data_IF_039905936640
#
_entry.id   IF_039905936640
#
_cell.length_a   1.000
_cell.length_b   1.000
_cell.length_c   1.000
_cell.angle_alpha   90.00
_cell.angle_beta   90.00
_cell.angle_gamma   90.00
#
_symmetry.space_group_name_H-M   'P 1'
#
loop_
_entity.id
_entity.type
_entity.pdbx_description
1 polymer ?
#
# COMPACT_ATOMS: atom_id res chain seq x y z
N UNK A 1 2.29 14.11 35.12
CA UNK A 1 3.46 15.04 34.27
C UNK A 1 3.04 15.13 33.06
N UNK A 2 3.78 16.14 32.66
CA UNK A 2 3.60 16.42 31.35
C UNK A 2 4.61 15.92 30.36
N UNK A 3 4.08 15.87 29.38
CA UNK A 3 4.90 14.99 28.06
C UNK A 3 4.80 16.29 27.02
N UNK A 4 5.68 16.85 26.12
CA UNK A 4 5.99 17.16 24.65
C UNK A 4 6.06 15.96 23.76
N UNK A 5 5.68 16.91 22.86
CA UNK A 5 6.00 16.30 21.56
C UNK A 5 6.66 16.64 20.69
N UNK A 6 6.83 16.55 19.40
CA UNK A 6 7.93 16.72 18.63
C UNK A 6 7.59 16.16 16.81
N UNK A 7 6.99 16.58 16.20
CA UNK A 7 6.48 16.21 14.80
C UNK A 7 7.88 16.16 14.12
N UNK A 8 8.10 15.01 13.46
CA UNK A 8 9.49 15.12 12.74
C UNK A 8 8.39 14.10 11.23
N UNK A 9 8.87 14.12 10.17
CA UNK A 9 8.87 14.29 8.64
C UNK A 9 9.67 12.71 7.90
N UNK A 10 9.25 11.86 8.09
CA UNK A 10 9.89 10.90 7.58
C UNK A 10 10.00 10.44 6.20
N UNK A 11 10.66 10.17 5.22
CA UNK A 11 11.01 9.31 4.12
C UNK A 11 11.07 8.22 4.51
N UNK A 12 10.71 7.30 3.47
CA UNK A 12 10.09 5.74 3.77
C UNK A 12 10.43 5.39 2.16
N UNK A 13 11.80 4.78 1.93
CA UNK A 13 11.77 3.91 0.73
C UNK A 13 10.82 2.62 0.22
N UNK A 14 10.30 3.12 -0.60
CA UNK A 14 9.53 1.61 -1.10
C UNK A 14 10.13 1.46 -2.58
N UNK A 15 10.23 0.02 -2.45
CA UNK A 15 10.70 -0.56 -3.71
C UNK A 15 9.52 -1.12 -4.30
N UNK A 16 10.45 -1.68 -6.02
CA UNK A 16 9.20 -2.04 -6.76
C UNK A 16 8.90 -3.04 -6.28
N UNK A 17 9.75 -4.22 -5.53
CA UNK A 17 9.58 -5.17 -5.11
C UNK A 17 8.57 -5.13 -3.77
N UNK A 18 8.50 -3.99 -3.20
CA UNK A 18 7.69 -3.79 -1.97
C UNK A 18 5.91 -3.18 -2.84
N UNK A 19 6.22 -2.56 -3.84
CA UNK A 19 4.80 -2.29 -4.38
C UNK A 19 4.46 -3.55 -5.45
N UNK A 20 4.97 -4.40 -5.93
CA UNK A 20 4.43 -6.11 -6.36
C UNK A 20 3.73 -6.66 -4.96
N UNK A 21 4.39 -6.46 -4.29
CA UNK A 21 3.58 -7.56 -2.74
C UNK A 21 2.33 -7.16 -2.20
N UNK A 22 2.54 -5.61 -2.29
CA UNK A 22 1.21 -5.02 -1.33
C UNK A 22 0.00 -5.57 -2.78
N UNK A 23 0.55 -5.30 -3.81
CA UNK A 23 -0.58 -5.62 -4.98
C UNK A 23 -0.83 -7.29 -4.80
N UNK A 24 -0.05 -7.95 -5.41
CA UNK A 24 -0.48 -9.11 -5.05
C UNK A 24 -1.08 -9.30 -3.84
N UNK A 25 -0.74 -9.30 -2.49
CA UNK A 25 -1.82 -9.41 -1.26
C UNK A 25 -3.18 -9.02 -1.56
N UNK A 26 -3.26 -7.81 -2.10
CA UNK A 26 -4.80 -7.42 -2.26
C UNK A 26 -5.49 -8.25 -3.06
N UNK A 27 -4.63 -8.11 -4.47
CA UNK A 27 -5.53 -8.98 -5.51
C UNK A 27 -5.81 -10.49 -5.17
N UNK A 28 -5.11 -11.07 -4.40
CA UNK A 28 -5.15 -13.10 -3.81
C UNK A 28 -5.92 -13.09 -2.75
N UNK A 29 -6.87 -11.70 -2.63
CA UNK A 29 -7.92 -12.10 -1.18
C UNK A 29 -8.14 -11.02 -0.42
N UNK A 30 -7.44 -9.78 -0.35
CA UNK A 30 -7.25 -8.33 0.70
C UNK A 30 -8.50 -7.86 -0.05
N UNK A 31 -8.70 -7.45 -0.97
CA UNK A 31 -9.94 -6.52 -1.55
C UNK A 31 -10.70 -7.44 -2.11
N UNK A 32 -11.05 -8.84 -1.89
CA UNK A 32 -11.46 -9.82 -2.95
C UNK A 32 -13.14 -9.67 -2.31
N UNK A 33 -13.51 -9.36 -1.13
CA UNK A 33 -14.83 -8.20 -0.79
C UNK A 33 -15.52 -7.44 -1.27
N UNK A 34 -14.82 -6.65 -1.52
CA UNK A 34 -15.37 -5.77 -2.29
C UNK A 34 -15.05 -5.10 -3.89
N UNK A 35 -14.03 -5.66 -4.04
CA UNK A 35 -13.58 -5.63 -5.40
C UNK A 35 -13.69 -7.15 -6.30
N UNK A 36 -14.94 -6.80 -7.27
CA UNK A 36 -15.24 -7.78 -7.99
C UNK A 36 -14.02 -8.21 -9.40
N UNK A 37 -13.39 -7.37 -9.82
CA UNK A 37 -12.36 -7.83 -10.52
C UNK A 37 -11.56 -6.15 -10.48
N UNK A 38 -10.37 -6.84 -10.74
CA UNK A 38 -9.01 -6.16 -11.37
C UNK A 38 -8.77 -6.74 -12.71
N UNK A 39 -8.36 -5.09 -13.44
CA UNK A 39 -8.31 -5.20 -15.10
C UNK A 39 -7.24 -4.25 -15.19
N UNK A 40 -6.05 -4.95 -16.12
CA UNK A 40 -4.88 -4.17 -16.08
C UNK A 40 -5.60 -2.88 -17.58
N UNK A 41 -4.89 -2.10 -17.13
CA UNK A 41 -5.49 -0.90 -18.41
C UNK A 41 -4.01 -1.21 -19.64
N UNK A 42 -5.28 -1.36 -21.03
CA UNK A 42 -3.69 -1.03 -21.82
C UNK A 42 -2.99 -2.53 -21.81
N UNK A 43 -1.56 -2.15 -22.32
CA UNK A 43 -0.27 -3.20 -22.63
C UNK A 43 -0.41 -3.65 -21.16
N UNK A 44 0.10 -5.05 -20.76
CA UNK A 44 1.07 -5.74 -18.95
C UNK A 44 2.29 -5.42 -19.38
N UNK A 45 2.54 -4.68 -18.74
CA UNK A 45 3.71 -4.25 -18.35
C UNK A 45 5.17 -5.16 -17.77
N UNK A 46 4.08 -6.03 -17.21
CA UNK A 46 4.65 -6.80 -16.75
C UNK A 46 4.64 -8.57 -17.12
N UNK A 47 4.41 -9.37 -16.11
CA UNK A 47 4.22 -10.76 -17.05
C UNK A 47 2.41 -11.03 -16.41
N UNK A 48 2.40 -10.60 -14.75
CA UNK A 48 1.06 -10.25 -14.42
C UNK A 48 0.37 -9.33 -13.90
N UNK A 49 -1.02 -8.95 -13.78
CA UNK A 49 -1.60 -7.75 -13.14
C UNK A 49 -0.83 -7.10 -11.83
N UNK A 50 -0.61 -8.03 -11.10
CA UNK A 50 -0.10 -7.61 -9.74
C UNK A 50 1.05 -6.37 -10.33
N UNK A 51 2.18 -6.69 -11.27
CA UNK A 51 2.84 -5.89 -11.37
C UNK A 51 3.09 -4.89 -12.13
N UNK A 52 1.59 -4.29 -12.75
CA UNK A 52 1.38 -3.79 -13.62
C UNK A 52 1.55 -1.75 -13.21
N UNK A 53 1.48 -2.10 -11.65
CA UNK A 53 1.32 -0.62 -10.60
C UNK A 53 2.91 -0.09 -10.82
N UNK A 54 3.72 -1.27 -10.30
CA UNK A 54 5.38 -0.48 -9.46
C UNK A 54 5.66 -0.59 -11.11
N UNK A 55 5.36 -0.78 -12.30
CA UNK A 55 5.97 -0.16 -13.79
C UNK A 55 5.31 0.72 -14.43
N UNK A 56 4.55 1.52 -13.77
CA UNK A 56 3.71 2.71 -13.80
C UNK A 56 2.57 2.37 -14.53
N UNK A 57 1.87 1.34 -14.67
CA UNK A 57 1.02 1.35 -15.22
C UNK A 57 -0.66 1.29 -14.34
N UNK A 58 -1.67 1.24 -15.02
CA UNK A 58 -2.91 1.40 -14.02
C UNK A 58 -3.80 0.20 -13.99
N UNK A 59 -4.53 -0.15 -12.93
CA UNK A 59 -5.39 -1.09 -12.62
C UNK A 59 -6.80 -0.85 -12.71
N UNK A 60 -7.63 -1.21 -13.44
CA UNK A 60 -9.29 -0.37 -12.68
C UNK A 60 -9.60 -1.50 -12.05
N UNK A 61 -10.23 -1.16 -10.89
CA UNK A 61 -10.91 -1.86 -9.60
C UNK A 61 -12.46 -1.90 -9.58
N UNK A 62 -12.89 -2.59 -9.96
CA UNK A 62 -14.24 -2.80 -10.21
C UNK A 62 -15.14 -2.70 -8.75
N UNK A 63 -15.98 -2.33 -8.03
CA UNK A 63 -17.09 -2.08 -7.11
C UNK A 63 -17.78 -3.02 -6.97
N UNK A 64 -18.16 -4.38 -6.02
CA UNK A 64 -18.50 -5.31 -6.40
C UNK A 64 -20.30 -5.04 -5.92
N UNK A 65 -20.66 -3.33 -5.22
CA UNK A 65 -21.91 -3.03 -4.48
C UNK A 65 -22.29 -2.13 -5.86
N UNK A 66 -21.89 -1.62 -6.75
CA UNK A 66 -22.48 -1.00 -8.07
C UNK A 66 -21.64 -1.18 -9.05
N UNK A 67 -21.65 0.24 -10.09
CA UNK A 67 -20.97 0.64 -10.58
C UNK A 67 -19.71 1.79 -10.95
N UNK A 68 -19.46 1.23 -10.01
CA UNK A 68 -18.00 2.43 -9.15
C UNK A 68 -16.78 1.83 -9.62
N UNK A 69 -16.12 2.35 -10.44
CA UNK A 69 -14.64 1.83 -11.33
C UNK A 69 -13.65 2.96 -10.08
N UNK A 70 -12.94 2.01 -10.11
CA UNK A 70 -11.93 2.64 -8.53
C UNK A 70 -10.20 2.58 -9.81
N UNK A 71 -9.59 3.67 -10.14
CA UNK A 71 -8.07 3.34 -11.21
C UNK A 71 -7.10 3.55 -9.57
N UNK A 72 -6.28 2.67 -9.65
CA UNK A 72 -5.07 2.53 -8.97
C UNK A 72 -4.18 2.75 -9.68
N UNK A 73 -3.34 3.92 -9.37
CA UNK A 73 -1.70 4.10 -10.27
C UNK A 73 -0.84 3.92 -8.91
N UNK A 74 0.63 4.25 -9.58
CA UNK A 74 1.40 4.19 -8.57
C UNK A 74 1.71 5.29 -7.83
N UNK A 75 1.70 6.05 -8.00
CA UNK A 75 1.10 7.40 -6.97
C UNK A 75 0.30 7.29 -5.95
N UNK A 76 -1.33 7.02 -6.58
CA UNK A 76 -2.03 7.09 -5.65
C UNK A 76 -2.14 5.83 -4.43
N UNK A 77 -0.79 4.69 -4.88
CA UNK A 77 -0.71 3.62 -3.94
C UNK A 77 0.50 4.03 -2.98
N UNK A 78 1.21 4.82 -3.36
CA UNK A 78 2.25 5.56 -2.19
C UNK A 78 1.56 6.60 -1.75
N UNK A 79 0.47 7.49 -1.96
CA UNK A 79 -0.39 7.88 -1.20
C UNK A 79 -1.20 7.01 -0.27
N UNK A 80 -1.31 6.00 -0.90
CA UNK A 80 -2.47 5.01 0.64
C UNK A 80 -1.22 4.32 1.31
N UNK A 81 -0.04 4.33 1.24
CA UNK A 81 0.83 3.92 2.15
C UNK A 81 1.09 4.47 3.18
N UNK A 82 1.62 5.63 2.71
CA UNK A 82 1.53 6.78 3.69
C UNK A 82 0.37 7.14 4.42
N UNK A 83 -1.09 7.03 3.89
CA UNK A 83 -2.17 7.12 4.54
C UNK A 83 -2.04 5.94 5.89
N UNK A 84 -2.28 5.04 5.18
CA UNK A 84 -1.79 3.82 6.41
C UNK A 84 -1.03 3.92 7.69
N UNK A 85 0.17 3.98 6.99
CA UNK A 85 1.16 5.05 8.18
C UNK A 85 1.29 5.82 9.23
N UNK A 86 0.45 6.74 8.74
CA UNK A 86 -0.34 7.93 9.60
C UNK A 86 -1.67 7.61 10.15
N UNK A 87 -2.44 6.51 10.06
CA UNK A 87 -3.60 5.88 10.80
C UNK A 87 -2.93 5.43 12.28
N UNK A 88 -2.93 6.30 13.22
CA UNK A 88 -2.57 5.70 14.27
C UNK A 88 -3.61 4.66 15.50
N UNK A 89 -4.77 3.67 14.64
CA UNK A 89 -5.59 2.78 14.25
C UNK A 89 -4.96 1.69 13.81
N UNK A 90 -3.96 1.92 12.83
CA UNK A 90 -3.33 0.50 11.76
C UNK A 90 -3.41 -0.49 12.98
N UNK A 91 -3.54 -1.68 12.54
CA UNK A 91 -3.19 -2.41 13.17
C UNK A 91 -1.77 -3.44 13.30
N UNK A 92 -1.23 -2.82 12.63
CA UNK A 92 0.63 -3.02 12.06
C UNK A 92 1.35 -2.07 11.73
N UNK A 93 2.64 -1.37 12.37
CA UNK A 93 3.68 -1.03 11.63
C UNK A 93 4.23 -1.81 11.03
N UNK A 94 4.18 -1.32 9.79
CA UNK A 94 5.30 -1.73 8.39
C UNK A 94 6.22 -1.14 8.07
N UNK A 95 6.47 0.23 8.93
CA UNK A 95 7.85 0.77 8.97
C UNK A 95 9.02 0.23 9.66
N UNK A 96 10.09 0.35 9.28
CA UNK A 96 11.22 -0.40 10.03
C UNK A 96 12.67 0.80 9.77
N UNK A 97 13.05 0.93 10.90
CA UNK A 97 14.02 1.89 10.53
C UNK A 97 15.41 0.67 10.46
N UNK A 98 16.58 1.27 8.77
CA UNK A 98 17.20 0.70 8.53
C UNK A 98 18.81 0.86 9.54
N UNK A 99 19.17 -0.02 9.52
CA UNK A 99 20.36 -0.25 10.70
C UNK A 99 21.95 -0.92 9.50
N UNK A 100 22.97 -0.21 9.87
CA UNK A 100 24.29 -0.43 9.37
C UNK A 100 24.92 -1.90 9.81
N UNK A 101 25.87 -2.36 9.13
CA UNK A 101 26.60 -3.61 10.22
C UNK A 101 26.58 -3.81 11.46
N UNK A 102 27.03 -2.76 11.71
CA UNK A 102 27.42 -2.46 13.47
C UNK A 102 25.79 -2.16 14.29
N UNK A 103 25.11 -2.03 14.08
CA UNK A 103 23.60 -1.80 14.24
C UNK A 103 23.43 -0.94 14.53
N UNK A 104 23.70 0.57 13.65
CA UNK A 104 23.24 1.75 14.24
C UNK A 104 22.56 2.40 12.93
N UNK A 105 21.72 3.29 12.96
CA UNK A 105 20.56 3.82 12.18
C UNK A 105 21.34 4.12 11.32
N UNK A 106 20.88 3.75 9.90
CA UNK A 106 21.29 4.48 8.77
C UNK A 106 20.65 6.03 8.72
N UNK A 107 19.74 6.23 9.20
CA UNK A 107 18.98 7.36 9.11
C UNK A 107 17.61 6.88 7.67
N UNK A 108 17.65 5.97 7.59
CA UNK A 108 16.77 5.35 6.22
C UNK A 108 15.54 4.69 7.17
N UNK A 109 14.68 4.67 6.43
CA UNK A 109 12.99 3.51 6.49
C UNK A 109 12.99 3.22 5.55
N UNK A 110 12.23 1.54 5.47
CA UNK A 110 11.62 0.79 4.39
C UNK A 110 10.38 0.27 4.67
N UNK A 111 10.12 -0.76 4.17
CA UNK A 111 8.71 -1.51 4.34
C UNK A 111 9.35 -2.72 4.73
N UNK A 112 8.46 -3.04 5.72
CA UNK A 112 8.46 -4.84 6.32
C UNK A 112 6.89 -5.27 5.25
N UNK A 113 7.20 -6.08 4.21
CA UNK A 113 6.34 -6.31 3.86
C UNK A 113 5.82 -7.68 4.39
N UNK A 114 6.51 -8.34 4.86
CA UNK A 114 5.91 -9.53 5.92
C UNK A 114 4.81 -9.08 7.02
N UNK A 115 4.70 -7.93 7.38
CA UNK A 115 3.62 -7.46 8.30
C UNK A 115 2.65 -6.85 7.38
N UNK A 116 2.54 -7.20 5.76
CA UNK A 116 1.47 -6.86 4.92
C UNK A 116 0.57 -7.57 5.11
N UNK A 117 -0.18 -7.99 5.73
CA UNK A 117 -1.48 -9.36 5.28
C UNK A 117 -2.80 -8.74 4.70
N UNK A 118 -3.18 -9.41 4.44
CA UNK A 118 -4.87 -9.07 3.46
C UNK A 118 -5.54 -7.96 4.13
N UNK A 119 -5.62 -7.62 6.10
CA UNK A 119 -6.15 -6.83 6.50
C UNK A 119 -5.47 -5.52 5.59
N UNK A 120 -3.70 -5.26 5.73
CA UNK A 120 -3.28 -4.23 6.07
C UNK A 120 -3.27 -3.61 3.89
N UNK A 121 -2.84 -5.04 3.44
CA UNK A 121 -3.04 -4.92 1.96
C UNK A 121 -4.62 -3.95 1.79
N UNK A 122 -5.77 -4.62 1.89
CA UNK A 122 -6.91 -3.98 1.92
C UNK A 122 -6.82 -2.38 2.17
N UNK A 123 -6.52 -2.24 3.61
CA UNK A 123 -6.49 -0.61 3.88
C UNK A 123 -5.85 0.41 3.24
N UNK A 124 -4.51 -0.13 2.94
CA UNK A 124 -3.34 0.72 1.88
C UNK A 124 -4.88 1.29 0.42
N UNK A 125 -5.31 -0.14 -0.29
CA UNK A 125 -5.86 0.06 -1.35
C UNK A 125 -6.73 1.19 -1.18
N UNK A 126 -7.65 0.95 -0.13
CA UNK A 126 -9.23 1.70 0.11
C UNK A 126 -8.55 3.35 0.40
N UNK A 127 -7.29 3.57 0.98
CA UNK A 127 -6.65 4.68 0.97
C UNK A 127 -6.35 5.62 -0.33
N UNK A 128 -5.82 4.24 -1.24
CA UNK A 128 -5.26 4.88 -2.47
C UNK A 128 -6.08 5.00 -3.06
N UNK A 129 -7.09 4.16 -3.10
CA UNK A 129 -8.05 4.58 -4.49
C UNK A 129 -9.93 5.44 -3.86
N UNK A 130 -10.24 5.56 -2.65
CA UNK A 130 -11.01 5.90 -1.87
C UNK A 130 -10.69 7.29 -0.92
N UNK A 131 -9.34 7.33 -0.49
CA UNK A 131 -9.04 8.39 0.24
C UNK A 131 -9.28 8.24 2.14
N UNK A 132 -10.08 6.93 2.46
CA UNK A 132 -10.31 6.78 3.63
C UNK A 132 -11.24 4.96 3.51
N UNK A 133 -11.00 4.47 4.90
CA UNK A 133 -11.45 3.19 4.26
C UNK A 133 -13.12 3.38 4.82
N UNK A 134 -14.08 2.92 3.76
CA UNK A 134 -14.90 2.68 3.13
C UNK A 134 -15.82 0.97 3.87
N UNK A 135 -14.70 0.45 3.76
CA UNK A 135 -15.33 -1.32 3.71
C UNK A 135 -14.24 -1.44 5.21
N UNK A 136 -14.68 -2.98 5.50
CA UNK A 136 -14.09 -3.33 6.28
C UNK A 136 -14.88 -4.73 6.72
#
# INVERSE_FOLDING_TARGET
MENFKVKAELEINVTQEDVDDIVTTALEGGINYWCRKAEVVGDYLGEYASEQISRGGTLKLYDSDGDKVHELTRDKLLDGIKKYCEDTERPYDIMYAGVNSVGCSTGEYGLDCCMVDATVADMIIQYAVMGEIVYD
#
